data_IF_389430633525
#
_entry.id   IF_389430633525
#
_cell.length_a   1.000
_cell.length_b   1.000
_cell.length_c   1.000
_cell.angle_alpha   90.00
_cell.angle_beta   90.00
_cell.angle_gamma   90.00
#
_symmetry.space_group_name_H-M   'P 1'
#
loop_
_entity.id
_entity.type
_entity.pdbx_description
1 polymer ?
#
# COMPACT_ATOMS: atom_id res chain seq x y z
N UNK A 1 -8.66 28.60 -11.65
CA UNK A 1 -8.86 27.97 -10.18
C UNK A 1 -9.06 26.40 -9.92
N UNK A 2 -8.50 25.43 -10.01
CA UNK A 2 -9.19 24.20 -9.91
C UNK A 2 -8.64 24.23 -7.89
N UNK A 3 -10.12 24.33 -8.03
CA UNK A 3 -10.40 24.09 -6.29
C UNK A 3 -10.28 22.64 -5.93
N UNK A 4 -8.81 22.50 -5.48
CA UNK A 4 -8.46 21.37 -4.60
C UNK A 4 -10.12 20.88 -3.56
N UNK A 5 -10.71 19.84 -4.37
CA UNK A 5 -11.47 19.08 -3.36
C UNK A 5 -10.50 18.77 -2.08
N UNK A 6 -9.90 18.59 -1.06
CA UNK A 6 -9.44 17.91 0.01
C UNK A 6 -10.56 17.90 0.70
N UNK A 7 -10.75 15.94 0.44
CA UNK A 7 -11.64 15.50 0.82
C UNK A 7 -11.18 15.00 2.77
N UNK A 8 -12.27 15.02 3.22
CA UNK A 8 -12.15 15.26 4.95
C UNK A 8 -10.99 13.82 5.28
N UNK A 9 -10.64 14.06 6.23
CA UNK A 9 -9.61 12.97 7.12
C UNK A 9 -10.89 12.13 7.74
N UNK A 10 -11.06 10.32 7.01
CA UNK A 10 -9.47 9.67 7.40
C UNK A 10 -9.45 8.97 5.40
N UNK A 11 -9.70 10.20 4.82
CA UNK A 11 -10.09 9.53 3.51
C UNK A 11 -8.78 9.74 2.47
N UNK A 12 -8.43 8.95 1.80
CA UNK A 12 -7.32 9.23 0.54
C UNK A 12 -8.07 8.74 -0.43
N UNK A 13 -8.36 9.65 -1.77
CA UNK A 13 -8.62 9.47 -3.06
C UNK A 13 -7.42 9.19 -3.93
N UNK A 14 -7.61 8.19 -4.77
CA UNK A 14 -6.98 7.44 -6.27
C UNK A 14 -7.64 7.87 -7.44
N UNK A 15 -7.37 8.70 -8.05
CA UNK A 15 -7.74 9.09 -9.69
C UNK A 15 -7.49 7.55 -10.38
N UNK A 16 -8.71 6.81 -11.07
CA UNK A 16 -8.20 5.71 -11.77
C UNK A 16 -7.04 5.96 -13.56
N UNK A 17 -7.32 7.49 -13.41
CA UNK A 17 -6.22 7.89 -14.31
C UNK A 17 -4.45 7.43 -13.87
N UNK A 18 -4.66 7.49 -12.90
CA UNK A 18 -3.13 7.63 -12.54
C UNK A 18 -2.72 6.02 -11.53
N UNK A 19 -3.03 5.06 -12.29
CA UNK A 19 -2.38 3.74 -11.90
C UNK A 19 -2.96 2.67 -12.53
N UNK A 20 -2.12 2.08 -13.44
CA UNK A 20 -1.95 0.69 -13.99
C UNK A 20 -1.72 -0.18 -13.19
N UNK A 21 -1.14 0.07 -11.77
CA UNK A 21 -1.11 -0.50 -10.58
C UNK A 21 -2.20 -1.45 -9.97
N UNK A 22 -2.93 -0.03 -9.62
CA UNK A 22 -4.41 -0.36 -9.24
C UNK A 22 -5.64 -1.14 -9.67
N UNK A 23 -5.35 -1.03 -11.11
CA UNK A 23 -5.87 -2.01 -12.01
C UNK A 23 -5.58 -3.35 -12.02
N UNK A 24 -4.23 -3.54 -12.53
CA UNK A 24 -3.92 -4.31 -12.12
C UNK A 24 -3.89 -5.29 -11.43
N UNK A 25 -3.55 -4.62 -10.02
CA UNK A 25 -3.76 -5.28 -8.69
C UNK A 25 -5.10 -5.43 -8.42
N UNK A 26 -6.48 -4.90 -8.73
CA UNK A 26 -7.32 -5.65 -8.94
C UNK A 26 -7.88 -6.52 -9.60
N UNK A 27 -7.48 -6.37 -10.94
CA UNK A 27 -8.31 -7.37 -11.58
C UNK A 27 -6.86 -9.09 -11.18
N UNK A 28 -6.03 -8.50 -10.18
CA UNK A 28 -5.36 -9.57 -9.62
C UNK A 28 -6.60 -10.04 -8.29
N UNK A 29 -6.80 -9.21 -7.68
CA UNK A 29 -7.59 -9.14 -6.54
C UNK A 29 -8.83 -10.09 -6.72
N UNK A 30 -9.84 -9.57 -8.17
CA UNK A 30 -10.84 -10.85 -8.52
C UNK A 30 -10.20 -12.49 -8.76
N UNK A 31 -8.94 -12.14 -9.04
CA UNK A 31 -8.46 -13.95 -9.62
C UNK A 31 -7.76 -14.63 -7.72
N UNK A 32 -7.46 -13.53 -6.76
CA UNK A 32 -6.33 -13.97 -5.70
C UNK A 32 -7.62 -14.45 -4.26
N UNK A 33 -8.80 -13.38 -4.61
CA UNK A 33 -10.21 -13.79 -3.95
C UNK A 33 -10.58 -15.48 -3.86
N UNK A 34 -9.97 -15.65 -4.63
CA UNK A 34 -10.60 -17.22 -4.81
C UNK A 34 -9.40 -18.64 -4.86
N UNK A 35 -8.22 -17.74 -4.98
CA UNK A 35 -6.78 -18.87 -4.62
C UNK A 35 -6.47 -18.64 -3.43
N UNK A 36 -6.81 -18.06 -2.39
CA UNK A 36 -6.16 -17.46 -1.19
C UNK A 36 -6.91 -17.31 -0.11
N UNK A 37 -8.05 -18.47 0.68
CA UNK A 37 -8.63 -18.59 1.49
C UNK A 37 -8.44 -18.16 2.93
N UNK A 38 -7.51 -18.26 3.19
CA UNK A 38 -6.90 -17.56 4.39
C UNK A 38 -5.47 -16.49 4.94
N UNK A 39 -5.48 -16.11 4.10
CA UNK A 39 -4.22 -15.07 3.85
C UNK A 39 -4.92 -13.86 4.05
N UNK A 40 -4.65 -13.20 5.76
CA UNK A 40 -4.83 -11.82 5.88
C UNK A 40 -3.81 -10.85 5.15
N UNK A 41 -4.24 -10.46 4.01
CA UNK A 41 -3.85 -9.27 3.60
C UNK A 41 -4.46 -8.04 4.40
N UNK A 42 -4.21 -7.30 5.11
CA UNK A 42 -4.43 -6.24 5.25
C UNK A 42 -5.50 -5.18 4.25
N UNK A 43 -6.70 -5.75 3.81
CA UNK A 43 -7.30 -4.66 2.94
C UNK A 43 -7.43 -3.75 4.04
N UNK A 44 -6.69 -2.65 3.01
CA UNK A 44 -6.92 -0.84 2.96
C UNK A 44 -8.56 -1.28 3.20
N UNK A 45 -9.20 -0.78 3.59
CA UNK A 45 -10.68 -0.31 3.22
C UNK A 45 -10.64 0.47 2.29
N UNK A 46 -11.13 -0.49 0.49
CA UNK A 46 -11.23 -0.36 -0.41
C UNK A 46 -12.85 0.09 -0.90
N UNK A 47 -13.29 1.01 -1.52
CA UNK A 47 -14.47 1.50 -2.23
C UNK A 47 -13.99 1.90 -3.58
N UNK A 48 -14.95 1.82 -4.73
CA UNK A 48 -15.18 2.05 -5.90
C UNK A 48 -16.13 2.77 -6.11
N UNK A 49 -15.98 4.40 -6.19
CA UNK A 49 -16.77 5.52 -6.59
C UNK A 49 -17.02 5.64 -8.08
N UNK A 50 -18.15 6.56 -8.16
CA UNK A 50 -18.39 7.18 -9.45
C UNK A 50 -18.08 8.50 -9.54
N UNK A 51 -17.41 9.48 -9.99
CA UNK A 51 -17.34 10.58 -9.97
C UNK A 51 -18.57 11.40 -10.78
N UNK A 52 -18.64 12.36 -10.76
CA UNK A 52 -19.93 12.99 -11.93
C UNK A 52 -19.48 13.60 -13.00
N UNK A 53 -18.11 13.11 -13.54
CA UNK A 53 -17.33 12.99 -14.68
C UNK A 53 -17.96 11.90 -15.39
N UNK A 54 -17.91 11.02 -14.93
CA UNK A 54 -18.59 9.83 -15.27
C UNK A 54 -17.74 8.46 -15.07
N UNK A 55 -16.02 8.85 -15.07
CA UNK A 55 -14.49 8.23 -14.35
C UNK A 55 -14.95 7.62 -13.07
N UNK A 56 -14.67 6.41 -13.18
CA UNK A 56 -14.53 5.72 -11.75
C UNK A 56 -13.06 6.24 -10.91
N UNK A 57 -13.22 5.75 -9.74
CA UNK A 57 -12.24 6.25 -8.84
C UNK A 57 -12.11 5.61 -7.24
N UNK A 58 -10.93 4.87 -6.92
CA UNK A 58 -11.11 4.56 -5.94
C UNK A 58 -10.38 5.28 -4.77
N UNK A 59 -11.67 5.08 -3.25
CA UNK A 59 -10.93 5.49 -2.17
C UNK A 59 -10.65 4.77 -1.01
N UNK A 60 -9.78 5.20 -0.21
CA UNK A 60 -9.12 4.57 0.63
C UNK A 60 -9.36 5.01 1.92
N UNK A 61 -9.56 4.34 3.09
CA UNK A 61 -9.54 4.48 4.43
C UNK A 61 -7.97 4.72 5.13
N UNK A 62 -7.21 5.92 5.25
CA UNK A 62 -5.86 6.50 5.98
C UNK A 62 -5.54 5.32 7.05
N UNK A 63 -4.31 4.93 7.21
CA UNK A 63 -4.10 3.87 7.93
C UNK A 63 -3.09 4.88 8.88
N UNK A 64 -2.60 5.45 8.83
CA UNK A 64 -1.58 6.93 9.61
C UNK A 64 -2.98 7.92 10.57
N UNK A 65 -4.16 7.38 10.34
CA UNK A 65 -5.35 8.08 11.20
C UNK A 65 -6.13 6.92 12.01
N UNK A 66 -6.40 7.43 13.41
CA UNK A 66 -7.07 6.58 14.72
C UNK A 66 -8.74 7.01 14.09
N UNK A 67 -9.93 6.25 14.27
CA UNK A 67 -11.18 6.68 14.05
C UNK A 67 -11.81 8.11 15.04
N UNK A 68 -11.14 8.62 15.72
CA UNK A 68 -10.86 10.07 16.54
C UNK A 68 -10.29 11.00 15.68
N UNK A 69 -9.27 10.92 14.22
CA UNK A 69 -8.80 11.57 13.40
C UNK A 69 -7.35 11.50 14.15
N UNK A 70 -6.94 11.12 14.62
CA UNK A 70 -5.49 11.39 15.54
C UNK A 70 -4.21 10.81 14.84
N UNK A 71 -3.00 11.85 14.58
CA UNK A 71 -2.19 11.25 13.44
C UNK A 71 -1.31 9.74 14.39
N UNK A 72 -1.13 8.80 13.79
CA UNK A 72 -0.29 7.98 14.38
C UNK A 72 1.16 7.83 13.42
N UNK A 73 2.02 8.42 14.01
CA UNK A 73 3.56 8.15 13.21
C UNK A 73 3.56 6.89 12.26
N UNK A 74 4.15 7.44 11.52
CA UNK A 74 4.49 6.72 10.08
C UNK A 74 5.60 7.17 9.55
N UNK A 75 6.76 5.57 9.63
CA UNK A 75 7.81 5.88 8.90
C UNK A 75 7.91 4.86 7.15
N UNK A 76 8.39 5.47 6.33
CA UNK A 76 9.08 4.56 5.34
C UNK A 76 9.88 3.92 5.69
N UNK A 77 10.37 2.80 4.65
CA UNK A 77 11.61 2.38 4.34
C UNK A 77 12.51 3.06 3.84
N UNK A 78 12.41 4.18 3.11
CA UNK A 78 13.51 4.57 2.22
C UNK A 78 13.81 6.26 3.43
N UNK A 79 13.09 6.52 4.44
CA UNK A 79 13.49 7.31 5.58
C UNK A 79 14.40 5.89 6.37
N UNK A 80 13.83 5.03 6.69
CA UNK A 80 14.27 3.95 7.93
C UNK A 80 15.98 3.45 7.30
N UNK A 81 16.38 3.30 5.79
CA UNK A 81 17.44 2.55 5.56
C UNK A 81 18.65 4.29 4.41
N UNK A 82 17.77 5.33 5.19
CA UNK A 82 18.50 6.61 4.65
C UNK A 82 19.39 6.46 3.24
N UNK A 83 17.99 5.69 2.17
CA UNK A 83 18.27 5.70 1.15
C UNK A 83 18.46 7.14 0.14
N UNK A 84 19.58 7.17 -0.89
CA UNK A 84 19.58 8.43 -1.62
C UNK A 84 18.50 8.21 -2.60
N UNK A 85 17.87 7.15 -3.23
CA UNK A 85 17.20 6.56 -4.31
C UNK A 85 16.06 5.43 -4.07
N UNK A 86 14.53 5.98 -4.02
CA UNK A 86 13.64 5.48 -3.42
C UNK A 86 13.56 3.44 -4.52
N UNK A 87 14.17 3.69 -5.66
CA UNK A 87 14.24 2.35 -6.69
C UNK A 87 15.63 1.40 -5.92
N UNK A 88 16.38 2.29 -5.60
CA UNK A 88 18.10 1.45 -5.62
C UNK A 88 18.03 1.04 -3.66
N UNK A 89 17.74 -0.74 -3.73
CA UNK A 89 17.60 -0.98 -2.44
C UNK A 89 16.96 -2.59 -3.20
N UNK A 90 17.57 -3.76 -2.00
CA UNK A 90 16.84 -4.80 -2.25
C UNK A 90 16.12 -5.44 -1.27
N UNK A 91 15.06 -6.53 -1.71
CA UNK A 91 14.15 -7.04 -0.68
C UNK A 91 14.38 -7.60 0.44
N UNK A 92 15.72 -8.10 0.24
CA UNK A 92 16.90 -8.22 1.68
C UNK A 92 16.82 -7.65 2.20
N UNK A 93 17.41 -6.26 2.13
CA UNK A 93 17.44 -5.23 2.86
C UNK A 93 16.41 -4.70 3.31
N UNK A 94 15.14 -4.70 2.93
CA UNK A 94 14.31 -4.20 3.47
C UNK A 94 13.48 -5.64 4.77
N UNK A 95 13.56 -6.86 4.56
CA UNK A 95 13.29 -7.70 5.17
C UNK A 95 14.70 -7.94 6.53
N UNK A 96 15.70 -7.11 6.31
CA UNK A 96 16.60 -7.23 7.47
C UNK A 96 15.69 -6.06 8.23
N UNK A 97 15.60 -5.08 7.57
CA UNK A 97 15.23 -3.55 8.53
C UNK A 97 13.62 -4.11 8.76
N UNK A 98 12.88 -4.70 8.80
CA UNK A 98 11.47 -5.21 9.40
C UNK A 98 11.85 -6.23 10.41
N UNK A 99 12.78 -6.74 10.16
CA UNK A 99 13.69 -7.58 11.47
C UNK A 99 14.37 -7.03 12.32
N UNK A 100 14.65 -5.84 12.27
CA UNK A 100 15.42 -5.15 13.47
C UNK A 100 14.61 -4.31 14.11
N UNK A 101 13.36 -3.15 13.45
CA UNK A 101 12.43 -2.26 13.88
C UNK A 101 11.12 -2.11 14.02
N UNK A 102 10.99 -3.93 13.33
CA UNK A 102 8.90 -3.95 13.93
C UNK A 102 9.17 -5.01 15.05
N UNK A 103 8.20 -4.54 15.82
CA UNK A 103 8.01 -5.34 17.14
C UNK A 103 7.57 -6.79 17.22
N UNK A 104 6.66 -7.16 15.87
CA UNK A 104 6.40 -7.65 15.38
C UNK A 104 7.22 -8.63 14.18
N UNK A 105 8.50 -8.40 14.20
CA UNK A 105 8.95 -9.22 13.16
C UNK A 105 9.24 -10.28 12.61
N UNK A 106 8.23 -11.46 13.16
CA UNK A 106 8.16 -13.06 12.63
C UNK A 106 7.00 -12.70 11.70
N UNK A 107 6.04 -11.97 12.36
CA UNK A 107 4.53 -11.85 11.13
C UNK A 107 4.61 -11.09 10.00
N UNK A 108 5.21 -9.92 10.26
CA UNK A 108 5.84 -8.48 9.19
C UNK A 108 6.58 -9.25 7.81
N UNK A 109 7.70 -9.98 8.76
CA UNK A 109 8.52 -10.96 7.68
C UNK A 109 7.95 -11.84 6.65
N UNK A 110 6.54 -11.95 7.52
CA UNK A 110 5.55 -13.49 6.42
C UNK A 110 4.88 -12.45 5.33
N UNK A 111 4.56 -11.43 6.30
CA UNK A 111 3.41 -10.85 5.29
C UNK A 111 4.29 -9.87 3.82
N UNK A 112 5.73 -9.75 4.39
CA UNK A 112 6.17 -9.10 3.84
C UNK A 112 7.04 -10.38 2.48
N UNK A 113 7.08 -11.30 3.03
CA UNK A 113 7.36 -12.13 1.91
C UNK A 113 6.41 -12.74 1.33
N UNK A 114 5.30 -12.95 1.53
CA UNK A 114 3.76 -12.94 0.11
C UNK A 114 3.98 -11.69 -0.13
N UNK A 115 3.66 -10.84 0.07
CA UNK A 115 3.42 -9.43 -0.63
C UNK A 115 4.92 -9.62 -1.75
N UNK A 116 5.94 -9.69 -1.28
CA UNK A 116 6.89 -10.54 -2.72
C UNK A 116 6.81 -11.07 -3.52
N UNK A 117 6.52 -11.97 -2.69
CA UNK A 117 5.96 -13.77 -4.51
C UNK A 117 4.32 -12.65 -5.11
N UNK A 118 3.71 -12.68 -4.37
CA UNK A 118 2.73 -11.74 -4.85
C UNK A 118 2.91 -11.23 -6.14
N UNK A 119 3.96 -9.84 -5.45
CA UNK A 119 4.58 -8.92 -6.87
C UNK A 119 5.42 -9.33 -8.21
N UNK A 120 6.12 -10.45 -8.05
CA UNK A 120 6.83 -11.54 -8.46
C UNK A 120 5.80 -11.90 -9.61
N UNK A 121 4.59 -12.88 -9.10
CA UNK A 121 3.62 -13.40 -10.38
C UNK A 121 3.05 -12.86 -10.66
N UNK A 122 2.13 -11.54 -10.44
CA UNK A 122 1.76 -10.15 -10.99
C UNK A 122 2.82 -9.42 -11.92
N UNK A 123 4.32 -9.55 -11.54
CA UNK A 123 4.93 -8.52 -12.30
C UNK A 123 4.65 -7.38 -12.32
N UNK A 124 4.38 -6.90 -10.99
CA UNK A 124 4.90 -5.61 -10.49
C UNK A 124 6.36 -5.48 -10.08
N UNK A 125 6.49 -4.49 -11.22
CA UNK A 125 8.09 -4.05 -10.81
C UNK A 125 7.81 -2.80 -10.58
N UNK A 126 7.31 -2.05 -9.76
CA UNK A 126 6.98 -0.48 -9.07
C UNK A 126 7.27 -1.04 -7.74
N UNK A 127 7.67 -1.66 -7.13
CA UNK A 127 7.79 -1.61 -5.65
C UNK A 127 9.11 -1.36 -5.65
N UNK A 128 8.87 -0.35 -5.01
CA UNK A 128 10.31 0.86 -4.41
C UNK A 128 10.07 1.17 -2.97
N UNK A 129 10.74 1.45 -2.79
CA UNK A 129 10.95 1.69 -0.91
C UNK A 129 9.91 2.82 0.39
N UNK A 130 9.30 3.72 -0.89
CA UNK A 130 8.35 4.00 -0.18
C UNK A 130 7.08 3.45 -0.12
N UNK A 131 7.11 2.37 -0.47
CA UNK A 131 5.68 1.61 -0.78
C UNK A 131 5.52 0.66 0.49
N UNK A 132 6.45 0.62 1.39
CA UNK A 132 6.73 -0.33 2.69
C UNK A 132 6.78 0.68 3.60
N UNK A 133 5.94 0.66 5.14
CA UNK A 133 6.15 1.37 6.09
C UNK A 133 5.94 0.77 7.43
N UNK A 134 6.51 1.48 8.57
CA UNK A 134 6.26 0.98 9.89
C UNK A 134 5.31 2.17 10.57
N UNK A 135 4.47 1.83 11.58
CA UNK A 135 3.48 2.08 12.15
C UNK A 135 4.50 2.37 13.42
#
# INVERSE_FOLDING_TARGET
>A
MLGGTSFPSPIKFFDTFLNVLFHRLLSCFSVSAVVIGKILVFLLDLSLIRLKSGELSYITKRFDRTDLDEKKHMIDMFQILEAFDKYKSSMEKVGKAIGQYSNRSAFDKLYYFELTVFSFLTGNNDMHLKNFSLL
#
